data_IF_560607491844
#
_entry.id   IF_560607491844
#
_cell.length_a   1.000
_cell.length_b   1.000
_cell.length_c   1.000
_cell.angle_alpha   90.00
_cell.angle_beta   90.00
_cell.angle_gamma   90.00
#
_symmetry.space_group_name_H-M   'P 1'
#
loop_
_entity.id
_entity.type
_entity.pdbx_description
1 polymer ?
#
# COMPACT_ATOMS: atom_id res chain seq x y z
N UNK A 1 17.42 5.07 0.55
CA UNK A 1 16.01 4.95 0.50
C UNK A 1 15.85 3.97 -1.39
N UNK A 2 14.86 3.35 -0.95
CA UNK A 2 15.30 2.30 -1.96
C UNK A 2 14.20 3.17 -3.13
N UNK A 3 14.85 3.10 -4.43
CA UNK A 3 14.39 3.33 -5.41
C UNK A 3 13.59 2.65 -6.20
N UNK A 4 12.13 2.79 -6.56
CA UNK A 4 11.42 1.94 -7.52
C UNK A 4 12.29 1.95 -8.63
N UNK A 5 11.59 0.99 -8.72
CA UNK A 5 11.94 0.35 -10.74
C UNK A 5 10.77 0.15 -11.65
N UNK A 6 9.68 0.86 -11.06
CA UNK A 6 8.73 1.64 -12.22
C UNK A 6 7.70 0.39 -12.26
N UNK A 7 7.66 -0.10 -11.57
CA UNK A 7 6.32 -1.64 -12.03
C UNK A 7 4.97 -1.19 -11.71
N UNK A 8 4.71 -0.08 -10.49
CA UNK A 8 3.42 0.29 -10.35
C UNK A 8 2.97 0.72 -11.26
N UNK A 9 1.51 0.48 -11.33
CA UNK A 9 0.46 0.99 -12.12
C UNK A 9 -0.16 2.41 -11.96
N UNK A 10 -0.46 3.23 -11.82
CA UNK A 10 -1.18 4.55 -11.76
C UNK A 10 -2.09 4.65 -10.78
N UNK A 11 -2.95 3.74 -10.66
CA UNK A 11 -4.03 3.07 -9.78
C UNK A 11 -3.22 2.55 -8.45
N UNK A 12 -2.27 1.74 -8.87
CA UNK A 12 -1.54 1.20 -7.24
C UNK A 12 -1.11 2.37 -6.77
N UNK A 13 -0.43 3.23 -7.52
CA UNK A 13 0.75 4.70 -7.06
C UNK A 13 -0.76 5.51 -6.37
N UNK A 14 -1.38 6.03 -6.66
CA UNK A 14 -3.06 6.58 -6.20
C UNK A 14 -3.36 5.73 -4.91
N UNK A 15 -3.50 4.56 -5.00
CA UNK A 15 -4.07 3.75 -3.62
C UNK A 15 -3.38 3.93 -2.95
N UNK A 16 -1.54 3.60 -3.01
CA UNK A 16 -0.18 4.22 -1.85
C UNK A 16 -0.54 5.16 -1.57
N UNK A 17 -1.12 6.55 -1.89
CA UNK A 17 -1.31 7.89 -2.02
C UNK A 17 -2.00 8.39 -1.20
N UNK A 18 -3.27 7.66 -1.32
CA UNK A 18 -4.42 7.53 -0.35
C UNK A 18 -4.23 6.67 1.09
N UNK A 19 -3.51 5.78 1.17
CA UNK A 19 -3.23 5.02 2.39
C UNK A 19 -2.32 5.69 2.89
N UNK A 20 -1.64 6.31 2.43
CA UNK A 20 0.01 6.99 3.00
C UNK A 20 -0.65 8.53 3.51
N UNK A 21 -1.94 8.60 3.74
CA UNK A 21 -2.65 10.33 3.81
C UNK A 21 -3.27 9.97 5.32
N UNK A 22 -3.41 8.58 5.61
CA UNK A 22 -4.02 7.58 6.73
C UNK A 22 -3.12 8.56 8.28
N UNK A 23 -3.88 8.83 9.26
CA UNK A 23 -2.26 9.04 10.39
C UNK A 23 -1.39 7.62 10.59
N UNK A 24 -2.56 6.79 11.06
CA UNK A 24 -1.98 5.22 11.03
C UNK A 24 -0.98 4.12 10.03
N UNK A 25 -1.12 5.33 9.21
CA UNK A 25 -0.35 4.45 8.30
C UNK A 25 1.21 4.22 8.28
N UNK A 26 1.48 4.85 9.47
CA UNK A 26 3.05 4.54 10.28
C UNK A 26 3.16 3.54 10.53
N UNK A 27 2.28 2.72 11.05
CA UNK A 27 2.83 1.16 11.83
C UNK A 27 2.45 0.45 10.43
N UNK A 28 2.31 0.41 9.45
CA UNK A 28 1.69 -0.58 7.69
C UNK A 28 3.05 -0.09 6.74
N UNK A 29 3.31 -1.27 6.25
CA UNK A 29 4.47 -1.64 5.64
C UNK A 29 3.80 -2.07 4.59
N UNK A 30 4.51 -1.84 3.14
CA UNK A 30 3.79 -2.39 1.81
C UNK A 30 5.25 -3.56 1.82
N UNK A 31 4.15 -4.83 1.42
CA UNK A 31 4.66 -6.24 1.22
C UNK A 31 4.31 -7.17 0.21
N UNK A 32 5.13 -8.21 0.23
CA UNK A 32 4.22 -9.22 -1.23
C UNK A 32 4.71 -9.18 -2.60
N UNK A 33 4.12 -9.35 -3.23
CA UNK A 33 4.15 -9.38 -4.96
C UNK A 33 4.97 -7.99 -4.97
N UNK A 34 4.11 -6.99 -5.00
CA UNK A 34 4.10 -5.58 -5.51
C UNK A 34 5.14 -5.02 -4.62
N UNK A 35 5.54 -4.76 -3.39
CA UNK A 35 7.33 -4.29 -2.74
C UNK A 35 7.84 -5.21 -3.56
N UNK A 36 7.99 -6.82 -3.52
CA UNK A 36 9.33 -7.28 -4.43
C UNK A 36 9.39 -7.07 -5.59
N UNK A 37 8.57 -6.95 -6.26
CA UNK A 37 8.48 -6.12 -7.75
C UNK A 37 9.00 -4.65 -8.28
N UNK A 38 8.45 -3.80 -7.21
CA UNK A 38 8.53 -2.37 -7.40
C UNK A 38 10.27 -2.18 -6.74
N UNK A 39 10.73 -2.92 -5.61
CA UNK A 39 11.85 -2.96 -5.49
C UNK A 39 13.28 -3.17 -5.24
N UNK A 40 12.99 -4.05 -5.68
CA UNK A 40 14.13 -5.46 -5.98
C UNK A 40 13.88 -6.23 -7.20
N UNK A 41 13.17 -6.56 -7.75
CA UNK A 41 13.40 -7.69 -9.31
C UNK A 41 12.66 -7.08 -10.20
N UNK A 42 11.84 -6.38 -10.22
CA UNK A 42 11.18 -6.18 -11.40
C UNK A 42 10.89 -7.07 -12.58
N UNK A 43 10.65 -8.32 -12.43
CA UNK A 43 10.70 -9.55 -12.61
C UNK A 43 8.97 -9.88 -13.29
N UNK A 44 8.16 -9.52 -12.62
CA UNK A 44 6.58 -9.25 -13.13
C UNK A 44 5.83 -8.42 -12.73
N UNK A 45 4.58 -8.05 -13.29
CA UNK A 45 3.47 -7.34 -12.38
C UNK A 45 2.88 -8.37 -11.31
N UNK A 46 2.63 -6.82 -10.33
CA UNK A 46 1.68 -7.41 -9.64
C UNK A 46 0.26 -6.74 -9.30
N UNK A 47 -0.94 -7.68 -9.27
CA UNK A 47 -2.14 -6.75 -9.55
C UNK A 47 -3.03 -6.18 -8.06
N UNK A 48 -1.97 -6.77 -7.19
CA UNK A 48 -2.58 -6.31 -5.46
C UNK A 48 -1.68 -5.49 -4.85
N UNK A 49 -1.77 -5.34 -4.06
CA UNK A 49 -1.17 -4.26 -2.58
C UNK A 49 -1.34 -5.03 -1.42
N UNK A 50 0.04 -5.51 -0.97
CA UNK A 50 -0.01 -6.04 0.07
C UNK A 50 0.40 -5.06 1.16
N UNK A 51 0.43 -4.96 2.51
CA UNK A 51 0.46 -3.97 3.70
C UNK A 51 0.68 -5.02 4.98
N UNK A 52 1.39 -4.76 5.98
CA UNK A 52 1.35 -5.86 6.80
C UNK A 52 1.76 -4.60 8.82
N UNK A 53 1.19 -5.23 9.37
CA UNK A 53 1.31 -4.52 10.42
C UNK A 53 1.87 -5.65 11.96
N UNK A 54 2.62 -4.59 13.02
CA UNK A 54 2.83 -5.29 13.90
C UNK A 54 1.56 -5.47 14.95
N UNK A 55 0.66 -4.03 14.75
CA UNK A 55 0.25 -3.47 15.84
C UNK A 55 -1.12 -4.53 15.66
N UNK A 56 -1.26 -5.07 16.56
CA UNK A 56 -2.16 -6.18 16.89
C UNK A 56 -4.01 -6.24 16.42
N UNK A 57 -4.09 -4.71 16.62
CA UNK A 57 -5.76 -4.39 16.57
C UNK A 57 -5.70 -3.04 15.83
N UNK A 58 -4.40 -2.57 14.89
CA UNK A 58 -5.02 -2.02 14.39
C UNK A 58 -6.00 -1.90 12.99
N UNK A 59 -5.75 -3.28 12.35
CA UNK A 59 -6.40 -3.80 10.71
C UNK A 59 -7.44 -3.27 10.92
N UNK A 60 -8.40 -3.90 11.68
CA UNK A 60 -10.05 -3.57 11.45
C UNK A 60 -10.19 -1.91 11.42
N UNK A 61 -9.57 -0.95 12.40
CA UNK A 61 -10.46 0.32 12.66
C UNK A 61 -9.27 0.76 10.99
N UNK A 62 -8.29 0.63 11.11
CA UNK A 62 -7.79 1.14 9.60
C UNK A 62 -8.33 0.83 8.49
N UNK A 63 -8.70 -0.08 8.03
CA UNK A 63 -9.44 -0.82 7.15
C UNK A 63 -10.72 -0.28 6.82
N UNK A 64 -11.33 0.28 7.92
CA UNK A 64 -12.76 0.94 7.48
C UNK A 64 -12.57 2.31 7.47
N UNK A 65 -11.64 3.68 8.08
CA UNK A 65 -10.57 4.45 7.55
C UNK A 65 -10.54 4.63 6.37
N UNK A 66 -9.69 3.58 6.06
CA UNK A 66 -9.25 3.62 4.37
C UNK A 66 -10.44 3.68 3.39
N UNK A 67 -11.39 2.22 4.19
CA UNK A 67 -12.72 2.46 2.84
C UNK A 67 -13.29 3.76 2.25
N UNK A 68 -13.85 4.01 4.04
CA UNK A 68 -14.44 5.33 4.10
C UNK A 68 -13.70 6.62 2.93
N UNK A 69 -12.22 6.87 3.75
CA UNK A 69 -11.71 7.83 2.27
C UNK A 69 -11.44 7.31 0.96
N UNK A 70 -11.58 6.22 0.37
CA UNK A 70 -11.74 5.92 -0.93
C UNK A 70 -12.72 5.72 -1.47
N UNK A 71 -14.30 5.73 -0.84
CA UNK A 71 -15.37 6.69 -1.31
C UNK A 71 -15.47 7.89 -1.13
N UNK A 72 -14.54 8.80 -0.66
CA UNK A 72 -14.87 10.18 -0.78
C UNK A 72 -13.50 10.37 -1.69
N UNK A 73 -12.39 9.76 -1.88
CA UNK A 73 -11.65 10.10 -2.87
C UNK A 73 -11.27 9.47 -4.56
N UNK A 74 -11.71 8.83 -4.52
CA UNK A 74 -11.94 7.88 -5.84
C UNK A 74 -13.40 8.00 -6.42
#
# INVERSE_FOLDING_TARGET
MLSGKGVLKEIQRKAISVFASLPDQRYFYLTGGAALSEFYLAHRLSFDLGFFTAESNLVLPFSRELEETFRREG
#
